data_IF_345754814234
#
_entry.id   IF_345754814234
#
_cell.length_a   1.000
_cell.length_b   1.000
_cell.length_c   1.000
_cell.angle_alpha   90.00
_cell.angle_beta   90.00
_cell.angle_gamma   90.00
#
_symmetry.space_group_name_H-M   'P 1'
#
loop_
_entity.id
_entity.type
_entity.pdbx_description
1 polymer ?
#
# COMPACT_ATOMS: atom_id res chain seq x y z
N UNK A 1 -10.11 1.62 -20.20
CA UNK A 1 -9.29 3.19 -19.94
C UNK A 1 -8.55 3.13 -21.04
N UNK A 2 -8.59 4.49 -21.10
CA UNK A 2 -7.99 5.51 -22.66
C UNK A 2 -6.39 5.75 -22.19
N UNK A 3 -5.67 5.16 -22.82
CA UNK A 3 -3.88 5.62 -22.46
C UNK A 3 -3.73 7.21 -21.90
N UNK A 4 -4.62 8.16 -22.85
CA UNK A 4 -4.48 9.80 -22.44
C UNK A 4 -4.79 9.57 -21.04
N UNK A 5 -5.67 8.78 -20.65
CA UNK A 5 -6.57 9.27 -19.12
C UNK A 5 -5.63 8.94 -18.26
N UNK A 6 -4.75 7.89 -18.51
CA UNK A 6 -3.36 6.93 -18.00
C UNK A 6 -2.46 8.11 -17.49
N UNK A 7 -1.99 8.29 -18.85
CA UNK A 7 -0.66 9.38 -19.00
C UNK A 7 -1.69 11.17 -18.39
N UNK A 8 -2.51 11.13 -18.40
CA UNK A 8 -2.72 12.65 -17.66
C UNK A 8 -2.70 12.28 -16.05
N UNK A 9 -2.94 11.35 -15.63
CA UNK A 9 -3.47 10.79 -14.21
C UNK A 9 -1.92 10.80 -13.72
N UNK A 10 -0.65 9.95 -14.30
CA UNK A 10 0.63 9.82 -13.44
C UNK A 10 0.99 10.93 -14.24
N UNK A 11 1.02 11.98 -14.75
CA UNK A 11 1.59 13.55 -15.27
C UNK A 11 1.05 14.40 -14.03
N UNK A 12 -0.24 13.95 -13.53
CA UNK A 12 -1.01 14.94 -12.02
C UNK A 12 -0.18 14.66 -10.76
N UNK A 13 0.25 12.94 -10.55
CA UNK A 13 0.88 12.31 -9.44
C UNK A 13 1.93 13.16 -9.37
N UNK A 14 2.68 13.32 -10.99
CA UNK A 14 4.16 14.05 -11.18
C UNK A 14 4.89 15.22 -10.44
N UNK A 15 3.45 15.85 -10.26
CA UNK A 15 3.37 17.16 -9.69
C UNK A 15 2.92 17.81 -8.60
N UNK A 16 2.60 16.16 -7.21
CA UNK A 16 2.36 16.52 -6.24
C UNK A 16 3.48 16.83 -5.22
N UNK A 17 4.73 16.86 -5.44
CA UNK A 17 5.67 17.19 -4.83
C UNK A 17 5.58 18.62 -4.39
N UNK A 18 5.11 19.20 -5.54
CA UNK A 18 5.01 20.90 -5.91
C UNK A 18 3.75 21.31 -4.93
N UNK A 19 3.02 20.53 -4.43
CA UNK A 19 1.52 21.10 -3.34
C UNK A 19 2.48 21.14 -2.14
N UNK A 20 2.24 21.94 -1.15
CA UNK A 20 2.29 22.31 -0.42
C UNK A 20 0.62 21.63 0.67
N UNK A 21 1.04 21.72 2.05
CA UNK A 21 0.56 21.15 2.64
C UNK A 21 -1.47 22.08 2.65
N UNK A 22 -1.01 23.57 2.34
CA UNK A 22 -2.00 24.31 2.22
C UNK A 22 -2.84 24.20 0.57
N UNK A 23 -1.99 23.25 -0.18
CA UNK A 23 -2.33 23.28 -1.36
C UNK A 23 -2.99 21.72 -1.58
N UNK A 24 -3.21 20.66 -0.26
CA UNK A 24 -3.33 19.47 -0.59
C UNK A 24 -4.89 19.33 -1.50
N UNK A 25 -5.80 20.39 -0.75
CA UNK A 25 -7.09 20.34 -1.55
C UNK A 25 -7.42 20.76 -2.70
N UNK A 26 -6.41 21.55 -3.58
CA UNK A 26 -6.22 21.68 -4.76
C UNK A 26 -6.16 20.46 -5.71
N UNK A 27 -4.71 19.79 -5.16
CA UNK A 27 -3.94 18.34 -5.30
C UNK A 27 -5.32 17.00 -5.84
N UNK A 28 -6.15 17.21 -4.61
CA UNK A 28 -7.49 16.15 -4.59
C UNK A 28 -8.80 16.53 -5.87
N UNK A 29 -9.01 18.24 -5.89
CA UNK A 29 -9.76 18.42 -7.09
C UNK A 29 -9.23 18.28 -8.05
N UNK A 30 -7.49 18.31 -8.34
CA UNK A 30 -7.24 17.62 -9.73
C UNK A 30 -7.74 16.41 -10.22
N UNK A 31 -7.48 15.42 -9.22
CA UNK A 31 -7.48 13.87 -8.88
C UNK A 31 -9.17 13.75 -9.22
N UNK A 32 -10.12 14.39 -8.23
CA UNK A 32 -11.35 14.14 -8.93
C UNK A 32 -12.22 14.54 -9.93
N UNK A 33 -11.36 15.62 -10.60
CA UNK A 33 -12.05 16.01 -11.97
C UNK A 33 -11.21 14.73 -13.03
N UNK A 34 -10.45 14.20 -12.68
CA UNK A 34 -10.02 12.79 -13.76
C UNK A 34 -10.47 11.88 -13.29
N UNK A 35 -11.19 11.47 -12.30
CA UNK A 35 -11.93 10.44 -11.79
C UNK A 35 -13.63 10.89 -12.54
N UNK A 36 -14.04 12.13 -12.46
CA UNK A 36 -15.32 12.12 -13.35
C UNK A 36 -15.43 11.93 -14.90
N UNK A 37 -14.28 11.47 -15.26
CA UNK A 37 -14.23 10.85 -16.43
C UNK A 37 -14.19 10.00 -16.81
N UNK A 38 -14.41 9.29 -15.83
CA UNK A 38 -14.45 7.24 -15.52
C UNK A 38 -16.04 7.18 -15.54
N UNK A 39 -16.40 6.07 -15.99
CA UNK A 39 -17.37 5.21 -16.07
C UNK A 39 -17.89 5.41 -14.22
N UNK A 40 -19.03 5.88 -14.41
CA UNK A 40 -19.69 5.69 -12.51
C UNK A 40 -19.14 4.52 -11.70
N UNK A 41 -19.75 3.23 -12.26
CA UNK A 41 -19.07 2.05 -11.66
C UNK A 41 -17.91 1.64 -11.55
N UNK A 42 -17.15 2.50 -12.49
CA UNK A 42 -15.46 1.82 -12.42
C UNK A 42 -14.65 2.25 -10.99
N UNK A 43 -13.86 0.86 -10.76
CA UNK A 43 -13.28 0.83 -9.51
C UNK A 43 -12.20 1.70 -9.02
N UNK A 44 -11.31 1.77 -10.70
CA UNK A 44 -10.46 3.15 -10.58
C UNK A 44 -10.30 4.30 -9.78
N UNK A 45 -11.75 5.08 -10.04
CA UNK A 45 -12.40 6.30 -9.27
C UNK A 45 -11.96 6.15 -7.81
N UNK A 46 -12.72 5.41 -7.05
CA UNK A 46 -12.24 5.60 -5.38
C UNK A 46 -10.91 4.95 -5.18
N UNK A 47 -10.39 4.67 -6.28
CA UNK A 47 -8.93 3.87 -5.60
C UNK A 47 -8.10 5.70 -5.72
N UNK A 48 -8.32 6.22 -6.92
CA UNK A 48 -7.55 7.23 -7.22
C UNK A 48 -7.91 8.31 -5.97
N UNK A 49 -8.86 8.57 -5.93
CA UNK A 49 -9.39 9.41 -4.87
C UNK A 49 -8.76 8.96 -3.43
N UNK A 50 -8.96 7.80 -3.35
CA UNK A 50 -8.29 7.51 -2.19
C UNK A 50 -6.52 7.63 -1.71
N UNK A 51 -5.97 7.14 -3.06
CA UNK A 51 -4.80 7.88 -2.90
C UNK A 51 -4.56 9.41 -2.57
N UNK A 52 -5.33 9.89 -3.25
CA UNK A 52 -4.96 11.17 -2.81
C UNK A 52 -5.23 11.79 -1.32
N UNK A 53 -6.63 11.47 -1.13
CA UNK A 53 -6.82 11.21 0.28
C UNK A 53 -5.87 10.85 1.40
N UNK A 54 -5.08 9.67 1.22
CA UNK A 54 -3.99 9.17 1.93
C UNK A 54 -2.41 10.22 2.39
N UNK A 55 -2.28 10.53 0.86
CA UNK A 55 -1.20 11.33 0.53
C UNK A 55 -1.24 12.83 0.95
N UNK A 56 -2.44 13.12 1.16
CA UNK A 56 -2.72 14.15 1.83
C UNK A 56 -3.08 13.97 3.09
N UNK A 57 -2.72 12.97 4.05
CA UNK A 57 -2.88 12.93 5.72
C UNK A 57 -4.10 12.21 6.03
N UNK A 58 -4.82 12.16 5.13
CA UNK A 58 -6.12 11.95 5.46
C UNK A 58 -6.67 10.25 5.53
N UNK A 59 -6.15 9.38 6.09
CA UNK A 59 -6.29 7.90 6.03
C UNK A 59 -7.64 7.66 6.54
N UNK A 60 -8.34 8.20 7.23
CA UNK A 60 -9.57 7.79 7.54
C UNK A 60 -10.69 8.20 6.31
N UNK A 61 -10.29 9.31 5.63
CA UNK A 61 -11.01 9.23 4.22
C UNK A 61 -10.65 8.23 3.20
N UNK A 62 -9.31 7.76 3.29
CA UNK A 62 -9.39 7.27 2.40
C UNK A 62 -9.59 5.93 2.46
N UNK A 63 -9.30 5.18 3.67
CA UNK A 63 -10.28 3.80 3.70
C UNK A 63 -11.46 3.54 3.35
N UNK A 64 -12.23 4.37 3.56
CA UNK A 64 -13.77 3.66 2.79
C UNK A 64 -13.74 3.92 1.40
N UNK A 65 -12.88 4.44 0.51
CA UNK A 65 -12.65 4.85 -0.80
C UNK A 65 -11.76 3.39 -1.30
N UNK A 66 -10.67 3.02 -1.08
CA UNK A 66 -10.26 1.48 -0.99
C UNK A 66 -10.43 0.41 -0.79
N UNK A 67 -11.95 0.36 0.27
CA UNK A 67 -12.36 -0.38 0.34
C UNK A 67 -14.02 -0.69 -0.72
N UNK A 68 -13.91 0.46 -1.49
CA UNK A 68 -15.17 0.84 -2.26
C UNK A 68 -14.14 0.21 -3.34
N UNK A 69 -13.19 0.60 -4.11
CA UNK A 69 -12.33 0.05 -4.96
C UNK A 69 -12.31 -1.64 -5.30
N UNK A 70 -12.13 -2.39 -4.08
CA UNK A 70 -11.76 -3.36 -3.91
C UNK A 70 -13.07 -4.19 -3.51
N UNK A 71 -13.87 -3.55 -3.13
CA UNK A 71 -15.84 -4.29 -3.44
C UNK A 71 -16.29 -3.83 -5.23
N UNK A 72 -15.72 -2.74 -5.50
CA UNK A 72 -15.96 -3.13 -7.00
C UNK A 72 -15.21 -3.56 -7.96
N UNK A 73 -14.26 -4.35 -7.60
CA UNK A 73 -13.62 -5.67 -7.98
C UNK A 73 -12.07 -5.47 -8.87
N UNK A 74 -11.51 -4.24 -8.05
CA UNK A 74 -10.06 -3.60 -8.57
C UNK A 74 -9.39 -5.16 -8.25
N UNK A 75 -8.58 -5.21 -9.41
CA UNK A 75 -7.45 -6.35 -9.35
C UNK A 75 -6.06 -6.15 -9.89
N UNK A 76 -5.70 -7.22 -10.29
CA UNK A 76 -4.40 -7.35 -10.53
C UNK A 76 -3.33 -6.58 -9.85
N UNK A 77 -2.44 -5.85 -10.53
CA UNK A 77 -1.49 -4.52 -10.00
C UNK A 77 -2.17 -3.48 -8.89
N UNK A 78 -3.50 -3.48 -9.26
CA UNK A 78 -4.12 -1.73 -9.07
C UNK A 78 -4.35 -2.62 -7.59
N UNK A 79 -4.81 -3.99 -7.76
CA UNK A 79 -5.92 -4.01 -6.49
C UNK A 79 -4.75 -4.58 -5.35
N UNK A 80 -3.67 -5.11 -5.83
CA UNK A 80 -2.80 -5.64 -5.33
C UNK A 80 -2.03 -3.98 -4.24
N UNK A 81 -2.20 -2.80 -5.40
CA UNK A 81 -1.27 -1.59 -4.37
C UNK A 81 -2.58 -0.90 -3.92
N UNK A 82 -3.73 -1.39 -3.87
CA UNK A 82 -4.81 -1.00 -3.07
C UNK A 82 -4.79 -1.26 -1.75
N UNK A 83 -4.54 -2.60 -1.95
CA UNK A 83 -4.25 -3.68 -0.69
C UNK A 83 -3.60 -3.01 0.62
N UNK A 84 -2.40 -2.81 -0.38
CA UNK A 84 -1.05 -2.20 0.35
C UNK A 84 -1.37 -0.89 1.06
N UNK A 85 -1.72 -0.06 -0.07
CA UNK A 85 -2.17 1.44 0.62
C UNK A 85 -3.13 0.93 1.57
N UNK A 86 -4.09 0.84 1.12
CA UNK A 86 -5.45 0.28 2.25
C UNK A 86 -4.61 -0.31 3.88
N UNK A 87 -3.65 -0.78 3.61
CA UNK A 87 -3.31 -1.44 5.53
C UNK A 87 -2.15 -0.51 5.94
N UNK A 88 -1.77 0.34 4.98
CA UNK A 88 -1.09 1.35 5.68
C UNK A 88 -1.69 2.16 6.20
N UNK A 89 -2.86 2.69 5.75
CA UNK A 89 -4.07 3.79 5.94
C UNK A 89 -4.84 3.16 7.21
N UNK A 90 -4.86 1.83 7.37
CA UNK A 90 -5.86 1.00 8.20
C UNK A 90 -4.94 1.18 10.10
N UNK A 91 -3.39 1.22 9.86
CA UNK A 91 -2.41 1.27 10.79
C UNK A 91 -2.79 2.68 11.35
N UNK A 92 -2.85 3.31 10.44
CA UNK A 92 -2.73 4.97 11.07
C UNK A 92 -3.61 5.52 11.59
N UNK A 93 -5.48 4.91 11.54
CA UNK A 93 -6.26 5.13 12.57
C UNK A 93 -6.92 3.88 13.36
N UNK A 94 -5.35 3.64 13.57
CA UNK A 94 -5.75 2.38 14.75
C UNK A 94 -6.38 0.77 14.22
N UNK A 95 -6.03 0.74 13.06
CA UNK A 95 -7.02 -0.36 12.68
C UNK A 95 -6.03 -1.74 12.21
N UNK A 96 -4.58 -1.79 12.57
CA UNK A 96 -3.84 -2.73 12.62
C UNK A 96 -3.43 -3.92 12.11
N UNK A 97 -4.74 -4.69 13.16
CA UNK A 97 -5.07 -5.88 13.07
C UNK A 97 -5.81 -6.16 11.45
N UNK A 98 -6.34 -5.37 10.83
CA UNK A 98 -7.22 -5.85 9.57
C UNK A 98 -6.33 -5.45 8.70
N UNK A 99 -5.41 -4.43 8.76
CA UNK A 99 -3.74 -4.17 8.28
C UNK A 99 -3.42 -5.74 7.73
N UNK A 100 -3.00 -5.98 8.97
CA UNK A 100 -2.33 -7.54 9.18
C UNK A 100 -3.32 -8.90 7.88
N UNK A 101 -4.51 -9.20 8.19
CA UNK A 101 -5.39 -9.57 7.79
C UNK A 101 -5.36 -9.45 6.03
N UNK A 102 -5.28 -8.21 6.20
CA UNK A 102 -5.38 -8.10 4.34
C UNK A 102 -4.23 -8.54 3.99
N UNK A 103 -2.86 -7.92 4.44
CA UNK A 103 -2.05 -7.74 3.70
C UNK A 103 -1.40 -10.38 4.03
N UNK A 104 -1.68 -9.92 5.23
CA UNK A 104 -1.77 -12.11 5.16
C UNK A 104 -1.20 -13.09 3.74
N UNK A 105 -2.27 -12.59 3.13
CA UNK A 105 -2.13 -13.15 2.14
C UNK A 105 -1.43 -12.89 0.66
N UNK A 106 -1.13 -11.82 1.18
CA UNK A 106 -0.86 -11.06 -0.26
C UNK A 106 1.03 -12.14 -0.28
N UNK A 107 1.36 -13.03 0.50
CA UNK A 107 2.81 -13.26 0.75
C UNK A 107 3.06 -14.17 0.49
N UNK A 108 1.54 -14.74 -0.25
CA UNK A 108 1.47 -16.29 -1.44
C UNK A 108 0.94 -16.03 -2.56
N UNK A 109 0.79 -14.62 -2.43
CA UNK A 109 -0.18 -14.63 -4.03
C UNK A 109 1.42 -14.59 -5.02
N UNK A 110 0.99 -15.06 -6.04
CA UNK A 110 2.24 -14.59 -7.05
C UNK A 110 2.86 -13.43 -7.45
N UNK A 111 4.11 -13.54 -7.59
CA UNK A 111 5.31 -13.01 -6.62
C UNK A 111 4.93 -11.60 -8.34
N UNK A 112 5.21 -10.38 -7.85
CA UNK A 112 5.78 -9.21 -8.38
C UNK A 112 6.70 -8.09 -7.76
N UNK A 113 7.00 -6.73 -8.16
CA UNK A 113 7.65 -6.24 -8.09
C UNK A 113 7.61 -5.26 -6.33
N UNK A 114 5.75 -5.78 -5.79
CA UNK A 114 5.30 -5.24 -4.83
C UNK A 114 5.68 -6.43 -3.46
N UNK A 115 6.14 -7.27 -3.98
CA UNK A 115 6.77 -8.17 -2.52
C UNK A 115 7.33 -7.50 -1.69
N UNK A 116 7.98 -6.49 -1.90
CA UNK A 116 8.97 -6.00 -0.89
C UNK A 116 7.99 -5.07 -0.09
N UNK A 117 7.27 -4.33 -0.88
CA UNK A 117 6.05 -3.46 -0.05
C UNK A 117 4.98 -4.22 0.26
N UNK A 118 4.93 -5.18 0.04
CA UNK A 118 3.83 -6.22 1.40
C UNK A 118 4.51 -6.54 2.46
N UNK A 119 5.73 -6.96 1.97
CA UNK A 119 6.60 -6.57 3.86
C UNK A 119 6.75 -5.70 4.75
N UNK A 120 7.09 -4.88 3.94
CA UNK A 120 7.26 -3.65 4.86
C UNK A 120 6.13 -3.04 5.08
N UNK A 121 4.79 -2.78 4.56
CA UNK A 121 3.26 -2.52 5.12
C UNK A 121 2.94 -3.45 6.34
N UNK A 122 3.47 -4.84 6.23
CA UNK A 122 2.80 -5.96 6.86
C UNK A 122 3.42 -5.65 7.99
N UNK A 123 5.14 -5.57 8.47
CA UNK A 123 5.68 -5.79 9.39
C UNK A 123 5.79 -4.15 10.22
N UNK A 124 4.98 -3.06 9.79
CA UNK A 124 4.81 -2.13 10.38
C UNK A 124 3.24 -2.55 11.15
N UNK A 125 2.15 -3.21 10.14
CA UNK A 125 0.95 -3.58 11.14
C UNK A 125 1.54 -4.17 11.78
N UNK A 126 1.83 -5.05 12.12
CA UNK A 126 2.52 -6.22 12.90
C UNK A 126 3.53 -5.35 14.54
N UNK A 127 4.13 -4.67 13.96
CA UNK A 127 4.86 -3.52 15.40
C UNK A 127 3.91 -2.56 15.62
N UNK A 128 2.70 -2.14 15.31
CA UNK A 128 1.60 -1.65 15.68
C UNK A 128 0.76 -2.08 16.91
N UNK A 129 0.78 -3.92 16.38
CA UNK A 129 0.14 -4.69 17.54
C UNK A 129 1.27 -5.54 18.77
N UNK A 130 3.01 -4.90 18.28
CA UNK A 130 3.96 -5.30 19.07
C UNK A 130 3.91 -6.78 19.20
N UNK A 131 4.02 -7.07 17.76
CA UNK A 131 4.47 -8.33 17.23
C UNK A 131 5.96 -8.08 16.43
N UNK A 132 6.46 -7.56 16.72
CA UNK A 132 7.84 -6.41 15.72
C UNK A 132 8.76 -7.47 15.65
N UNK A 133 8.81 -9.11 16.52
CA UNK A 133 9.58 -9.81 16.14
C UNK A 133 9.78 -10.69 14.66
N UNK A 134 8.02 -10.81 15.17
CA UNK A 134 7.40 -11.27 13.49
C UNK A 134 7.62 -9.94 12.29
N UNK A 135 7.44 -9.04 12.62
CA UNK A 135 7.99 -8.04 11.33
C UNK A 135 9.15 -7.80 11.04
N UNK A 136 10.45 -7.66 11.87
CA UNK A 136 11.50 -8.27 11.81
C UNK A 136 12.17 -8.83 10.49
N UNK A 137 11.61 -9.85 11.11
CA UNK A 137 11.19 -11.23 10.27
C UNK A 137 11.20 -11.26 8.96
N UNK A 138 10.39 -10.95 8.84
CA UNK A 138 9.46 -10.31 7.15
C UNK A 138 10.86 -9.10 6.53
N UNK A 139 10.76 -7.98 6.78
CA UNK A 139 11.84 -7.53 6.34
C UNK A 139 13.17 -7.53 6.14
N UNK A 140 13.87 -8.16 7.07
CA UNK A 140 15.21 -8.96 7.11
C UNK A 140 15.24 -9.69 5.91
N UNK A 141 14.30 -10.53 6.04
CA UNK A 141 14.32 -11.55 4.92
C UNK A 141 14.01 -11.26 3.52
N UNK A 142 12.97 -9.79 3.44
CA UNK A 142 13.19 -9.06 2.11
C UNK A 142 14.26 -8.27 1.78
N UNK A 143 15.12 -7.79 2.98
CA UNK A 143 16.26 -7.43 2.62
C UNK A 143 17.61 -8.16 2.06
N UNK A 144 17.38 -9.77 2.68
CA UNK A 144 18.66 -10.23 1.96
C UNK A 144 19.01 -10.34 0.94
N UNK A 145 18.28 -10.92 0.04
CA UNK A 145 18.69 -10.66 -1.35
C UNK A 145 19.21 -9.76 -1.99
N UNK A 146 19.10 -8.20 -1.47
CA UNK A 146 19.17 -6.96 -1.76
C UNK A 146 20.80 -6.62 -1.11
N UNK A 147 21.16 -7.44 -0.60
CA UNK A 147 22.38 -7.13 0.06
C UNK A 147 23.59 -7.77 -0.75
N UNK A 148 24.59 -6.64 -0.90
CA UNK A 148 26.02 -6.98 -1.48
C UNK A 148 26.58 -8.44 -0.56
N UNK A 149 26.41 -8.45 0.27
CA UNK A 149 27.20 -9.84 1.20
C UNK A 149 26.32 -9.96 2.38
N UNK A 150 26.29 -11.34 2.73
CA UNK A 150 25.73 -11.43 4.66
C UNK A 150 24.61 -12.15 4.10
N UNK A 151 24.28 -12.14 2.37
CA UNK A 151 22.50 -13.04 2.05
C UNK A 151 22.11 -14.36 3.15
N UNK A 152 23.09 -14.96 3.06
CA UNK A 152 22.80 -16.10 3.82
C UNK A 152 22.26 -16.02 5.58
N UNK A 153 23.81 -15.04 5.43
CA UNK A 153 23.34 -14.88 7.42
C UNK A 153 22.08 -14.53 7.75
N UNK A 154 22.18 -13.34 6.99
CA UNK A 154 20.50 -12.31 7.20
C UNK A 154 18.97 -12.99 6.93
N UNK A 155 19.16 -14.22 5.68
CA UNK A 155 17.93 -14.88 5.98
C UNK A 155 17.89 -15.64 6.56
N UNK A 156 18.81 -16.52 7.22
CA UNK A 156 18.79 -17.26 8.27
C UNK A 156 18.66 -15.97 10.04
N UNK A 157 18.93 -15.11 10.40
CA UNK A 157 18.65 -14.51 11.12
C UNK A 157 17.02 -14.21 11.31
N UNK A 158 16.44 -13.64 9.97
CA UNK A 158 15.07 -13.71 9.57
C UNK A 158 14.45 -14.84 10.00
N UNK A 159 14.99 -15.95 9.50
CA UNK A 159 13.60 -17.11 9.89
C UNK A 159 14.02 -17.40 11.22
N UNK A 160 15.57 -17.13 12.09
CA UNK A 160 14.78 -17.44 13.65
C UNK A 160 14.93 -16.88 14.48
N UNK A 161 14.07 -15.33 14.05
CA UNK A 161 13.68 -14.61 14.72
C UNK A 161 12.15 -15.49 15.45
N UNK A 162 11.07 -15.75 14.31
CA UNK A 162 10.15 -16.53 14.49
C UNK A 162 10.00 -18.12 15.00
N UNK A 163 11.06 -18.71 14.94
CA UNK A 163 10.80 -20.27 15.36
C UNK A 163 11.07 -20.34 17.15
N UNK A 164 10.53 -21.00 17.55
CA UNK A 164 10.46 -21.42 18.96
C UNK A 164 11.75 -21.79 19.46
N UNK A 165 12.07 -21.06 20.53
CA UNK A 165 13.58 -21.53 21.09
C UNK A 165 13.06 -22.98 21.51
N UNK A 166 14.49 -23.95 21.05
CA UNK A 166 14.30 -25.16 21.34
C UNK A 166 14.54 -25.59 23.15
#
# INVERSE_FOLDING_TARGET
MNEDWEERTAAAWATFDDYGEEDAADFRAVIDALVAELPADSPVGPFERACAWDSTGHSDRAVPLYREALSRGLDGYRGRRTRIQLASSLRNIGQAEEGVKLLTPELVAPSDELDDAVRACLALCLADLGREREGLALVIGALAPHLPRYQRSMANYARLLVEPEG
#
